data_IF_091847082190
#
_entry.id   IF_091847082190
#
_cell.length_a   1.000
_cell.length_b   1.000
_cell.length_c   1.000
_cell.angle_alpha   90.00
_cell.angle_beta   90.00
_cell.angle_gamma   90.00
#
_symmetry.space_group_name_H-M   'P 1'
#
loop_
_entity.id
_entity.type
_entity.pdbx_description
1 polymer ?
#
# COMPACT_ATOMS: atom_id res chain seq x y z
N UNK A 1 3.14 -19.82 8.49
CA UNK A 1 3.82 -18.55 9.29
C UNK A 1 3.29 -17.77 8.70
N UNK A 2 3.19 -17.43 7.38
CA UNK A 2 2.59 -16.62 6.36
C UNK A 2 1.00 -16.39 6.21
N UNK A 3 0.48 -15.32 6.84
CA UNK A 3 -1.22 -14.63 6.46
C UNK A 3 -1.11 -14.65 4.79
N UNK A 4 -2.62 -13.83 5.07
CA UNK A 4 -2.88 -13.52 3.48
C UNK A 4 -2.08 -11.99 2.90
N UNK A 5 -1.51 -12.06 4.22
CA UNK A 5 -0.53 -10.35 3.69
C UNK A 5 0.41 -10.03 4.73
N UNK A 6 1.83 -11.55 4.44
CA UNK A 6 2.66 -11.74 5.30
C UNK A 6 3.04 -12.66 6.36
N UNK A 7 3.80 -12.36 7.26
CA UNK A 7 4.11 -12.49 8.98
C UNK A 7 3.61 -11.59 9.13
N UNK A 8 2.69 -11.81 10.40
CA UNK A 8 2.23 -10.41 11.57
C UNK A 8 2.15 -11.54 12.88
N UNK A 9 2.28 -10.66 13.75
CA UNK A 9 2.25 -10.89 15.05
C UNK A 9 2.09 -9.96 15.77
N UNK A 10 2.54 -10.05 17.42
CA UNK A 10 2.75 -9.11 18.50
C UNK A 10 4.47 -8.83 18.53
N UNK A 11 4.57 -7.73 18.41
CA UNK A 11 5.90 -7.45 17.89
C UNK A 11 6.76 -7.76 19.31
N UNK A 12 7.90 -7.92 19.49
CA UNK A 12 8.94 -8.65 20.58
C UNK A 12 8.40 -9.88 20.92
N UNK A 13 7.28 -10.62 21.27
CA UNK A 13 6.94 -11.59 21.90
C UNK A 13 6.34 -13.51 20.73
N UNK A 14 5.65 -12.29 19.83
CA UNK A 14 5.34 -13.47 18.22
C UNK A 14 5.97 -13.19 17.41
N UNK A 15 6.22 -11.82 16.88
CA UNK A 15 6.98 -11.53 15.61
C UNK A 15 8.56 -11.00 16.49
N UNK A 16 9.68 -12.04 16.44
CA UNK A 16 10.70 -11.49 17.25
C UNK A 16 12.25 -11.19 16.20
N UNK A 17 13.02 -10.64 17.06
CA UNK A 17 13.97 -9.81 16.74
C UNK A 17 14.75 -11.66 15.71
N UNK A 18 14.65 -12.59 15.91
CA UNK A 18 14.98 -13.61 16.17
C UNK A 18 13.93 -14.13 14.33
N UNK A 19 13.11 -14.31 14.07
CA UNK A 19 11.80 -14.60 13.61
C UNK A 19 12.05 -13.60 12.69
N UNK A 20 12.29 -12.11 12.69
CA UNK A 20 12.64 -11.10 11.77
C UNK A 20 14.00 -11.38 10.71
N UNK A 21 15.59 -11.60 11.71
CA UNK A 21 16.60 -12.51 10.66
C UNK A 21 16.47 -13.22 10.09
N UNK A 22 15.80 -14.16 10.45
CA UNK A 22 15.23 -15.36 9.52
C UNK A 22 14.59 -15.11 8.45
N UNK A 23 13.75 -14.76 8.90
CA UNK A 23 12.69 -14.11 7.45
C UNK A 23 13.59 -13.17 6.91
N UNK A 24 14.54 -12.39 6.99
CA UNK A 24 15.35 -12.27 6.25
C UNK A 24 16.10 -12.22 5.25
N UNK A 25 16.90 -14.01 5.92
CA UNK A 25 17.89 -14.82 5.57
C UNK A 25 17.00 -15.82 4.35
N UNK A 26 15.88 -15.89 4.78
CA UNK A 26 14.76 -17.37 4.02
C UNK A 26 14.88 -16.25 3.19
N UNK A 27 14.03 -15.56 3.08
CA UNK A 27 13.49 -14.23 2.06
C UNK A 27 14.31 -14.05 0.71
N UNK A 28 15.63 -13.55 1.30
CA UNK A 28 16.82 -13.12 0.31
C UNK A 28 17.00 -14.24 -0.11
N UNK A 29 17.43 -15.28 0.53
CA UNK A 29 18.21 -16.63 -0.40
C UNK A 29 17.17 -16.92 -1.49
N UNK A 30 15.83 -17.53 -1.19
CA UNK A 30 14.66 -17.52 -1.73
C UNK A 30 14.41 -16.75 -3.35
N UNK A 31 14.49 -15.69 -2.95
CA UNK A 31 14.33 -14.12 -3.86
C UNK A 31 15.53 -14.71 -5.02
N UNK A 32 16.80 -14.50 -4.15
CA UNK A 32 18.25 -14.18 -5.49
C UNK A 32 18.50 -15.70 -5.42
N UNK A 33 18.14 -16.85 -5.26
CA UNK A 33 19.45 -17.88 -5.19
C UNK A 33 19.46 -18.27 -6.64
N UNK A 34 18.85 -17.61 -7.87
CA UNK A 34 19.12 -18.03 -8.98
C UNK A 34 20.07 -16.48 -9.56
N UNK A 35 20.25 -15.10 -9.13
CA UNK A 35 20.51 -14.21 -9.32
C UNK A 35 22.31 -14.35 -9.96
N UNK A 36 23.14 -13.99 -10.63
CA UNK A 36 24.18 -14.36 -11.06
C UNK A 36 25.05 -12.99 -10.47
N UNK A 37 24.64 -11.71 -10.27
CA UNK A 37 25.26 -11.05 -9.33
C UNK A 37 24.79 -10.44 -7.62
N UNK A 38 25.25 -9.52 -7.09
CA UNK A 38 24.72 -9.44 -5.75
C UNK A 38 23.96 -9.39 -5.90
N UNK A 39 22.77 -9.81 -4.71
CA UNK A 39 21.31 -9.35 -4.74
C UNK A 39 21.30 -7.56 -4.13
N UNK A 40 20.10 -7.15 -4.33
CA UNK A 40 19.98 -5.96 -3.55
C UNK A 40 18.18 -5.72 -3.23
N UNK A 41 18.31 -5.95 -1.92
CA UNK A 41 16.81 -5.56 -1.34
C UNK A 41 16.22 -3.92 -0.87
N UNK A 42 15.28 -3.56 -1.08
CA UNK A 42 15.22 -2.84 -0.42
C UNK A 42 13.98 -2.82 0.57
N UNK A 43 14.21 -1.75 1.79
CA UNK A 43 13.50 -2.34 3.09
C UNK A 43 13.31 -1.20 3.62
N UNK A 44 11.35 -0.91 3.88
CA UNK A 44 11.03 -0.21 4.29
C UNK A 44 10.02 -0.19 5.68
N UNK A 45 9.67 0.54 6.66
CA UNK A 45 8.53 0.60 7.42
C UNK A 45 7.80 1.43 7.21
N UNK A 46 6.21 1.28 8.39
CA UNK A 46 5.69 2.38 9.18
C UNK A 46 6.00 2.90 10.02
N UNK A 47 5.14 3.45 10.85
CA UNK A 47 5.60 4.62 11.67
C UNK A 47 5.33 4.08 12.82
N UNK A 48 5.69 2.97 13.15
CA UNK A 48 5.73 1.43 14.95
C UNK A 48 7.26 1.86 15.22
N UNK A 49 7.17 2.44 16.41
CA UNK A 49 8.38 1.67 17.76
C UNK A 49 9.23 0.60 17.23
N UNK A 50 8.48 -0.25 17.21
CA UNK A 50 9.14 -1.37 16.47
C UNK A 50 9.60 -1.83 15.32
N UNK A 51 9.60 -1.17 14.34
CA UNK A 51 9.56 -0.86 12.92
C UNK A 51 11.15 -1.57 13.04
N UNK A 52 12.01 0.29 13.66
CA UNK A 52 13.25 -0.06 13.42
C UNK A 52 14.22 -1.14 14.18
N UNK A 53 13.73 -1.92 15.31
CA UNK A 53 14.28 -3.11 15.94
C UNK A 53 13.63 -4.50 14.37
N UNK A 54 12.63 -4.68 14.03
CA UNK A 54 13.01 -5.88 13.27
C UNK A 54 13.51 -5.19 12.16
N UNK A 55 13.78 -3.99 11.37
CA UNK A 55 14.34 -4.11 10.19
C UNK A 55 15.72 -4.15 10.62
N UNK A 56 16.43 -3.45 11.67
CA UNK A 56 18.13 -3.87 11.87
C UNK A 56 18.16 -5.36 11.58
N UNK A 57 16.89 -6.09 12.27
CA UNK A 57 17.44 -7.69 13.04
C UNK A 57 17.05 -8.39 11.18
N UNK A 58 16.04 -7.90 10.36
CA UNK A 58 15.63 -8.75 9.16
C UNK A 58 17.07 -8.36 8.15
N UNK A 59 17.60 -6.66 8.18
CA UNK A 59 18.51 -6.16 7.41
C UNK A 59 19.69 -7.25 7.90
N UNK A 60 20.51 -7.57 8.74
CA UNK A 60 20.94 -8.22 9.01
C UNK A 60 20.97 -9.51 8.79
N UNK A 61 20.18 -10.65 9.04
CA UNK A 61 19.47 -11.56 7.97
C UNK A 61 19.90 -11.78 6.40
N UNK A 62 19.22 -10.29 5.58
CA UNK A 62 19.53 -10.14 4.68
C UNK A 62 20.92 -10.16 4.29
N UNK A 63 21.98 -9.51 4.72
CA UNK A 63 23.15 -9.72 4.48
C UNK A 63 24.23 -10.20 4.70
N UNK A 64 23.34 -11.18 6.30
CA UNK A 64 24.25 -13.04 6.28
C UNK A 64 24.30 -13.90 4.93
N UNK A 65 23.19 -13.20 4.15
CA UNK A 65 23.18 -14.62 2.77
C UNK A 65 23.67 -13.93 1.82
N UNK A 66 24.71 -12.57 1.69
CA UNK A 66 25.51 -12.17 0.93
C UNK A 66 24.30 -10.75 -0.41
N UNK A 67 23.07 -11.11 0.05
CA UNK A 67 22.57 -9.43 -0.78
C UNK A 67 22.87 -8.62 0.00
N UNK A 68 22.46 -7.14 -0.24
CA UNK A 68 22.43 -6.18 0.36
C UNK A 68 21.35 -5.63 0.42
N UNK A 69 20.96 -4.76 1.46
CA UNK A 69 19.85 -4.12 2.03
C UNK A 69 19.77 -2.55 1.47
N UNK A 70 18.73 -1.90 0.92
CA UNK A 70 18.60 -0.53 1.14
C UNK A 70 17.77 0.08 1.95
N UNK A 71 17.96 0.48 2.93
CA UNK A 71 16.94 0.98 4.30
C UNK A 71 16.52 2.11 3.38
N UNK A 72 15.11 2.71 3.48
CA UNK A 72 14.72 3.62 2.97
C UNK A 72 13.64 4.58 4.19
N UNK A 73 13.78 3.74 5.35
CA UNK A 73 12.75 4.27 6.57
C UNK A 73 11.15 4.53 6.48
N UNK A 74 10.90 5.46 6.80
CA UNK A 74 9.35 5.57 7.01
C UNK A 74 8.85 5.58 5.53
N UNK A 75 8.10 4.72 4.86
CA UNK A 75 6.96 4.87 3.59
C UNK A 75 5.93 4.15 3.72
N UNK A 76 4.87 4.32 2.59
CA UNK A 76 3.85 3.67 2.27
C UNK A 76 3.81 2.23 1.78
N UNK A 77 3.64 1.34 2.08
CA UNK A 77 3.63 -0.07 1.40
C UNK A 77 3.36 -0.31 -0.49
N UNK A 78 2.86 0.76 -0.80
CA UNK A 78 2.34 0.73 -2.14
C UNK A 78 4.29 2.03 -2.75
N UNK A 79 4.68 2.69 -1.87
CA UNK A 79 5.94 2.90 -2.28
C UNK A 79 7.19 1.38 -2.32
N UNK A 80 7.38 1.08 -1.46
CA UNK A 80 8.11 -0.32 -1.52
C UNK A 80 8.01 -1.13 -2.40
N UNK A 81 6.20 -1.48 -3.58
CA UNK A 81 6.67 -2.16 -4.55
C UNK A 81 6.74 -1.02 -6.02
N UNK A 82 6.60 0.14 -5.99
CA UNK A 82 7.19 0.82 -7.18
C UNK A 82 8.16 0.88 -6.57
N UNK A 83 9.18 1.25 -5.42
CA UNK A 83 10.57 1.86 -5.65
C UNK A 83 11.47 0.65 -5.95
N UNK A 84 10.97 -0.67 -5.60
CA UNK A 84 11.69 -2.06 -6.07
C UNK A 84 11.92 -2.12 -7.75
N UNK A 85 10.67 -1.91 -8.14
CA UNK A 85 10.39 -1.94 -9.96
C UNK A 85 11.20 -0.66 -10.50
N UNK A 86 11.48 0.29 -9.80
CA UNK A 86 12.31 1.15 -10.40
C UNK A 86 13.60 1.59 -10.31
N UNK A 87 14.19 0.73 -9.46
CA UNK A 87 15.78 0.76 -9.08
C UNK A 87 15.79 -0.66 -9.42
N UNK A 88 15.03 -1.39 -10.29
CA UNK A 88 15.32 -2.90 -10.34
C UNK A 88 16.25 -3.75 -9.77
N UNK A 89 15.62 -3.71 -8.37
CA UNK A 89 16.04 -4.02 -7.41
C UNK A 89 15.53 -5.66 -7.20
N UNK A 90 16.09 -6.76 -6.93
CA UNK A 90 15.78 -8.00 -6.74
C UNK A 90 14.37 -8.29 -5.85
N UNK A 91 14.33 -7.54 -4.51
CA UNK A 91 13.14 -7.44 -4.01
C UNK A 91 12.68 -6.20 -3.36
N UNK A 92 11.49 -6.58 -2.46
CA UNK A 92 11.25 -5.17 -1.47
C UNK A 92 10.58 -5.98 -0.01
N UNK A 93 10.58 -5.40 0.50
CA UNK A 93 10.19 -5.73 2.18
C UNK A 93 9.59 -4.51 2.40
N UNK A 94 8.55 -4.31 2.97
CA UNK A 94 7.65 -3.42 4.11
C UNK A 94 7.34 -4.19 5.41
N UNK A 95 8.15 -3.47 6.44
CA UNK A 95 7.94 -3.64 7.61
C UNK A 95 6.09 -2.81 8.29
N UNK A 96 4.88 -3.64 8.21
CA UNK A 96 3.65 -3.25 8.98
C UNK A 96 2.99 -4.08 9.18
N UNK A 97 2.00 -3.65 10.10
CA UNK A 97 0.58 -4.55 10.43
C UNK A 97 -0.49 -3.70 9.89
N UNK A 98 -0.46 -2.62 8.83
CA UNK A 98 -1.44 -2.06 8.26
C UNK A 98 -2.21 -1.23 9.52
N UNK A 99 -3.84 -1.22 9.49
CA UNK A 99 -4.52 -0.93 10.45
C UNK A 99 -4.70 -1.72 11.87
N UNK A 100 -3.67 -2.22 11.95
CA UNK A 100 -3.72 -2.93 13.47
C UNK A 100 -3.07 -2.05 14.52
N UNK A 101 -3.31 -2.01 15.81
CA UNK A 101 -2.78 -1.30 17.00
C UNK A 101 -1.36 -1.23 16.99
N UNK A 102 -0.51 -0.48 17.57
CA UNK A 102 0.86 -0.50 17.20
C UNK A 102 1.60 -1.44 18.20
N UNK A 103 1.00 -2.60 18.83
CA UNK A 103 1.62 -3.24 19.29
C UNK A 103 2.00 -4.31 18.59
N UNK A 104 1.07 -4.68 17.06
CA UNK A 104 1.21 -5.67 16.43
C UNK A 104 2.58 -4.72 15.56
N UNK A 105 2.89 -5.94 14.63
CA UNK A 105 3.77 -5.72 12.98
C UNK A 105 3.72 -6.80 12.53
N UNK A 106 4.01 -6.83 11.33
CA UNK A 106 4.18 -7.29 10.00
C UNK A 106 5.68 -7.62 9.38
N UNK A 107 5.86 -8.57 8.31
CA UNK A 107 6.92 -8.40 7.16
C UNK A 107 5.94 -8.42 6.06
N UNK A 108 6.04 -8.30 4.68
CA UNK A 108 5.70 -8.36 3.94
C UNK A 108 6.95 -8.54 2.68
N UNK A 109 7.05 -9.34 1.74
CA UNK A 109 7.78 -9.15 0.62
C UNK A 109 7.16 -8.96 -0.61
N UNK A 110 7.83 -8.25 -1.59
CA UNK A 110 7.20 -8.22 -2.94
C UNK A 110 8.94 -8.84 -3.57
N UNK A 111 8.72 -9.10 -4.45
CA UNK A 111 9.52 -9.59 -6.04
C UNK A 111 10.28 -8.49 -6.64
N UNK A 112 11.27 -8.57 -7.44
CA UNK A 112 11.66 -7.81 -8.16
C UNK A 112 10.79 -6.83 -9.37
N UNK A 113 9.65 -7.17 -9.43
CA UNK A 113 8.29 -7.05 -10.17
C UNK A 113 7.73 -6.18 -9.74
N UNK A 114 7.76 -5.63 -8.11
CA UNK A 114 7.25 -5.08 -7.20
C UNK A 114 5.73 -5.82 -7.18
N UNK A 115 5.39 -7.32 -7.04
CA UNK A 115 4.39 -7.84 -6.53
C UNK A 115 4.31 -8.84 -5.21
N UNK A 116 3.59 -8.76 -4.64
CA UNK A 116 2.84 -9.96 -3.65
C UNK A 116 3.93 -11.23 -3.93
N UNK A 117 4.42 -11.99 -2.83
CA UNK A 117 4.94 -13.61 -3.30
C UNK A 117 4.12 -14.52 -3.43
N UNK A 118 3.87 -15.31 -4.06
CA UNK A 118 3.18 -16.27 -4.49
C UNK A 118 3.28 -17.49 -3.15
N UNK A 119 2.20 -18.33 -3.19
CA UNK A 119 2.24 -19.24 -2.12
C UNK A 119 3.05 -20.46 -1.87
N UNK A 120 3.77 -20.54 -3.12
CA UNK A 120 5.00 -21.44 -3.13
C UNK A 120 6.37 -20.68 -2.79
N UNK A 121 6.45 -19.66 -3.11
CA UNK A 121 7.84 -18.82 -2.85
C UNK A 121 7.81 -18.58 -1.18
N UNK A 122 6.58 -18.20 -0.65
CA UNK A 122 6.03 -18.13 1.18
C UNK A 122 6.46 -19.54 1.75
N UNK A 123 5.84 -20.81 0.66
CA UNK A 123 6.18 -22.38 1.52
C UNK A 123 7.42 -22.67 1.43
N UNK A 124 7.86 -21.94 0.58
CA UNK A 124 9.62 -22.25 0.63
C UNK A 124 10.45 -21.46 1.78
N UNK A 125 9.85 -20.28 1.73
CA UNK A 125 10.42 -19.71 2.95
C UNK A 125 10.45 -20.17 4.29
N UNK A 126 8.96 -20.51 5.01
CA UNK A 126 8.87 -21.41 6.01
C UNK A 126 9.75 -22.57 5.77
N UNK A 127 9.81 -23.09 4.98
CA UNK A 127 10.50 -24.24 4.89
C UNK A 127 11.90 -24.20 5.53
N UNK A 128 12.37 -23.19 5.05
CA UNK A 128 13.78 -22.99 5.19
C UNK A 128 14.25 -22.72 7.04
N UNK A 129 13.29 -21.53 7.20
CA UNK A 129 12.91 -21.32 8.47
C UNK A 129 12.75 -22.52 9.82
N UNK A 130 11.96 -23.38 9.64
CA UNK A 130 11.45 -24.77 10.33
C UNK A 130 12.97 -25.70 9.80
N UNK A 131 13.86 -25.82 9.25
CA UNK A 131 14.63 -26.45 8.71
C UNK A 131 15.60 -26.10 9.17
N UNK A 132 15.67 -24.93 10.29
CA UNK A 132 17.13 -23.96 10.54
C UNK A 132 17.91 -23.10 9.83
N UNK A 133 17.92 -22.91 8.13
CA UNK A 133 18.48 -23.01 7.26
C UNK A 133 20.00 -23.97 7.07
N UNK A 134 19.93 -24.83 7.10
CA UNK A 134 20.76 -26.21 6.92
C UNK A 134 21.23 -25.72 5.53
N UNK A 135 20.27 -25.43 4.81
CA UNK A 135 20.67 -25.88 3.20
C UNK A 135 20.86 -24.42 2.88
N UNK A 136 21.46 -23.58 3.36
CA UNK A 136 21.98 -22.26 3.29
C UNK A 136 23.66 -22.06 3.13
N UNK A 137 24.11 -22.07 2.36
CA UNK A 137 25.70 -22.01 2.54
C UNK A 137 25.95 -20.25 2.76
N UNK A 138 26.20 -19.76 4.21
CA UNK A 138 26.54 -18.62 4.59
C UNK A 138 27.77 -18.27 3.66
N UNK A 139 27.90 -16.71 2.99
CA UNK A 139 28.97 -16.84 2.35
C UNK A 139 29.90 -15.69 3.61
N UNK A 140 31.09 -15.50 3.37
CA UNK A 140 32.24 -14.87 4.20
C UNK A 140 33.18 -13.87 3.50
N UNK A 141 33.77 -13.47 4.50
CA UNK A 141 34.48 -11.79 3.58
C UNK A 141 33.47 -10.89 3.03
N UNK A 142 34.19 -10.93 1.54
CA UNK A 142 33.66 -10.35 1.00
C UNK A 142 32.31 -10.19 0.21
N UNK A 143 31.68 -11.58 0.37
CA UNK A 143 30.75 -12.23 -0.03
C UNK A 143 29.39 -11.63 0.97
N UNK A 144 29.73 -11.39 1.99
CA UNK A 144 28.65 -10.34 2.90
C UNK A 144 28.29 -9.09 2.16
N UNK A 145 26.64 -9.00 2.48
CA UNK A 145 26.20 -8.18 2.20
C UNK A 145 26.46 -6.50 2.41
N UNK A 146 25.50 -5.68 2.27
CA UNK A 146 25.92 -4.24 2.80
C UNK A 146 24.46 -3.95 2.93
N UNK A 147 24.26 -2.98 4.13
CA UNK A 147 23.39 -2.25 4.56
C UNK A 147 23.61 -0.36 3.61
N UNK A 148 23.01 0.20 3.33
CA UNK A 148 22.81 1.57 2.75
C UNK A 148 21.52 2.15 3.02
N UNK A 149 21.89 3.75 3.37
CA UNK A 149 20.70 4.13 4.06
C UNK A 149 20.17 5.15 3.14
N UNK A 150 18.67 5.38 2.51
CA UNK A 150 18.86 5.98 1.41
C UNK A 150 17.17 6.65 1.84
N UNK A 151 16.96 7.70 2.68
CA UNK A 151 16.21 7.73 3.16
C UNK A 151 15.28 9.08 2.03
N UNK A 152 16.37 9.26 1.17
CA UNK A 152 16.10 10.51 0.09
C UNK A 152 14.89 10.12 -1.30
N UNK A 153 15.37 8.49 -1.58
CA UNK A 153 14.63 8.18 -2.02
C UNK A 153 12.74 7.61 -1.67
N UNK A 154 12.29 8.39 -1.20
CA UNK A 154 11.07 8.33 -0.71
C UNK A 154 10.54 9.19 -1.48
N UNK A 155 11.02 10.55 -1.92
CA UNK A 155 10.63 11.64 -2.46
C UNK A 155 10.28 10.89 -4.29
N UNK A 156 11.04 10.14 -4.22
CA UNK A 156 10.94 9.28 -5.56
C UNK A 156 9.09 8.87 -6.12
N UNK A 157 8.96 8.16 -4.73
CA UNK A 157 7.44 8.52 -4.92
C UNK A 157 6.72 9.18 -5.11
N UNK A 158 7.01 10.34 -4.06
CA UNK A 158 5.84 11.59 -4.13
C UNK A 158 6.33 12.51 -5.85
N UNK A 159 7.13 12.18 -6.45
CA UNK A 159 7.25 11.99 -8.01
C UNK A 159 6.52 11.39 -9.17
N UNK A 160 6.84 10.11 -8.30
CA UNK A 160 5.80 9.33 -9.33
C UNK A 160 4.45 9.50 -9.35
N UNK A 161 3.91 9.53 -8.00
CA UNK A 161 2.21 10.13 -7.61
C UNK A 161 2.25 11.14 -8.08
N UNK A 162 2.66 11.91 -8.58
CA UNK A 162 2.31 13.93 -9.03
C UNK A 162 2.27 13.56 -10.72
N UNK A 163 3.11 12.70 -11.55
CA UNK A 163 3.55 12.40 -12.96
C UNK A 163 2.50 11.74 -12.78
N UNK A 164 2.11 10.71 -12.43
CA UNK A 164 1.01 9.17 -13.06
C UNK A 164 -0.71 9.75 -13.13
N UNK A 165 -0.97 10.79 -11.84
CA UNK A 165 -2.31 11.78 -12.02
C UNK A 165 -1.60 13.18 -12.17
N UNK A 166 -1.39 13.97 -13.16
CA UNK A 166 -1.05 15.45 -13.20
C UNK A 166 -2.53 16.03 -13.20
N UNK A 167 -3.28 16.25 -11.87
CA UNK A 167 -3.95 17.12 -11.38
C UNK A 167 -4.06 17.98 -10.79
N UNK A 168 -4.37 19.32 -11.15
CA UNK A 168 -4.23 20.78 -10.67
C UNK A 168 -5.61 20.55 -8.63
N UNK A 169 -5.08 20.57 -8.21
CA UNK A 169 -5.91 20.61 -6.83
C UNK A 169 -6.14 21.52 -6.15
N UNK A 170 -5.75 22.87 -6.78
CA UNK A 170 -6.10 24.25 -6.40
C UNK A 170 -7.63 24.80 -5.94
N UNK A 171 -8.40 24.09 -6.88
CA UNK A 171 -10.04 24.20 -6.42
C UNK A 171 -10.39 23.70 -5.09
N UNK A 172 -9.48 22.72 -4.79
CA UNK A 172 -9.95 21.62 -3.72
C UNK A 172 -9.87 21.97 -2.48
N UNK A 173 -10.79 22.00 -1.35
CA UNK A 173 -10.39 22.14 0.19
C UNK A 173 -9.81 20.78 0.62
N UNK A 174 -9.11 20.21 1.21
CA UNK A 174 -9.06 18.45 1.11
C UNK A 174 -8.92 18.71 2.60
N UNK A 175 -9.25 17.65 3.37
CA UNK A 175 -8.84 17.19 4.85
C UNK A 175 -8.10 16.17 4.68
N UNK A 176 -7.08 15.96 4.78
CA UNK A 176 -6.81 13.97 5.13
C UNK A 176 -6.02 13.86 6.57
N UNK A 177 -6.77 12.70 6.93
CA UNK A 177 -5.98 12.17 8.10
C UNK A 177 -4.96 10.72 7.59
N UNK A 178 -3.78 11.01 8.16
CA UNK A 178 -2.82 10.00 8.00
C UNK A 178 -2.92 8.97 8.39
N UNK A 179 -3.71 8.49 9.71
CA UNK A 179 -3.65 7.68 10.68
C UNK A 179 -2.36 7.61 11.71
N UNK A 180 -1.50 8.63 11.30
CA UNK A 180 -0.14 8.68 12.10
C UNK A 180 0.48 7.59 11.79
N UNK A 181 0.10 7.50 10.39
CA UNK A 181 1.25 5.87 9.61
C UNK A 181 1.91 6.94 8.56
N UNK A 182 2.39 6.06 7.83
CA UNK A 182 3.72 5.89 6.77
C UNK A 182 3.29 7.09 5.76
N UNK A 183 1.84 7.83 5.83
CA UNK A 183 1.73 8.62 4.47
C UNK A 183 1.63 9.93 5.01
N UNK A 184 1.95 10.34 6.43
CA UNK A 184 2.04 11.52 7.10
C UNK A 184 3.11 12.70 6.09
N UNK A 185 3.93 11.85 5.16
CA UNK A 185 4.95 12.84 4.74
C UNK A 185 4.65 12.78 3.34
N UNK A 186 4.72 11.45 2.75
CA UNK A 186 4.10 11.39 1.15
C UNK A 186 2.95 12.25 0.60
N UNK A 187 2.06 11.46 1.65
CA UNK A 187 0.78 12.01 1.27
C UNK A 187 0.23 13.22 1.08
N UNK A 188 0.71 14.38 2.63
CA UNK A 188 0.77 15.46 2.63
C UNK A 188 1.48 16.52 1.41
N UNK A 189 2.90 15.76 1.11
CA UNK A 189 3.50 17.12 0.42
C UNK A 189 3.11 16.52 -1.20
N UNK A 190 2.68 15.41 -1.54
CA UNK A 190 2.21 15.20 -2.44
C UNK A 190 0.69 16.06 -3.27
N UNK A 191 -0.17 16.42 -1.96
CA UNK A 191 -1.60 17.29 -2.25
C UNK A 191 -0.95 18.47 -2.29
N UNK A 192 0.32 18.85 -1.28
CA UNK A 192 0.37 20.16 -1.36
C UNK A 192 1.07 20.91 -2.62
N UNK A 193 1.94 19.63 -3.13
CA UNK A 193 2.71 20.22 -4.32
C UNK A 193 1.65 20.02 -5.51
N UNK A 194 0.56 19.34 -5.57
CA UNK A 194 0.12 19.39 -6.88
C UNK A 194 -1.51 20.57 -6.54
N UNK A 195 -1.22 21.91 -5.59
CA UNK A 195 -1.93 22.58 -5.19
C UNK A 195 -2.89 23.04 -4.49
N UNK A 196 -3.39 22.03 -3.80
CA UNK A 196 -4.54 21.55 -2.72
C UNK A 196 -4.07 22.81 -1.45
N UNK A 197 -5.55 23.27 -1.07
CA UNK A 197 -6.28 23.97 -0.04
C UNK A 197 -6.32 23.05 0.86
N UNK A 198 -4.93 22.23 1.70
CA UNK A 198 -4.34 20.99 2.37
C UNK A 198 -4.91 21.59 3.92
N UNK A 199 -5.74 20.53 4.91
CA UNK A 199 -5.40 20.65 6.12
C UNK A 199 -4.94 19.06 6.05
N UNK A 200 -3.93 18.84 7.70
CA UNK A 200 -3.90 17.54 7.37
C UNK A 200 -3.74 17.22 9.09
N UNK A 201 -4.73 16.07 9.40
CA UNK A 201 -4.69 15.99 10.55
C UNK A 201 -3.93 14.45 10.83
N UNK A 202 -3.99 13.90 11.96
CA UNK A 202 -2.56 12.42 12.76
C UNK A 202 -2.03 12.39 11.43
N UNK A 203 -0.20 13.64 11.82
CA UNK A 203 0.45 13.85 10.88
C UNK A 203 1.84 13.82 11.70
N UNK A 204 1.40 13.20 13.33
CA UNK A 204 2.83 13.46 14.20
C UNK A 204 3.05 12.21 14.70
N UNK A 205 3.45 11.54 13.74
CA UNK A 205 3.95 9.94 14.45
C UNK A 205 4.58 9.69 15.53
N UNK A 206 4.82 9.51 16.76
CA UNK A 206 5.47 8.97 18.37
C UNK A 206 6.04 7.98 18.16
N UNK A 207 5.45 6.93 17.14
CA UNK A 207 5.63 5.44 17.00
C UNK A 207 4.47 4.66 18.01
N UNK A 208 3.87 5.11 18.53
CA UNK A 208 2.82 4.39 19.40
C UNK A 208 1.52 5.09 19.05
N UNK A 209 1.12 6.05 18.21
CA UNK A 209 0.03 6.42 18.50
C UNK A 209 -1.02 6.24 16.89
N UNK A 210 0.31 5.44 16.37
CA UNK A 210 -0.11 4.64 14.70
C UNK A 210 -1.96 3.68 14.83
N UNK A 211 -2.87 4.57 13.86
CA UNK A 211 -3.86 3.90 14.19
C UNK A 211 -4.92 4.33 15.43
N UNK A 212 -4.42 4.91 16.32
CA UNK A 212 -5.05 5.13 17.70
C UNK A 212 -6.17 6.22 17.64
N UNK A 213 -7.33 5.24 17.29
CA UNK A 213 -8.64 6.49 17.01
C UNK A 213 -8.89 7.30 15.67
N UNK A 214 -7.71 7.01 14.63
CA UNK A 214 -7.64 7.68 13.54
C UNK A 214 -7.43 7.38 12.33
N UNK A 215 -7.51 7.52 10.96
CA UNK A 215 -7.83 6.65 9.90
C UNK A 215 -8.40 5.96 9.06
N UNK A 216 -8.74 5.26 8.20
CA UNK A 216 -9.55 4.69 7.61
C UNK A 216 -10.41 3.38 8.57
N UNK A 217 -10.27 3.27 9.68
CA UNK A 217 -10.78 2.62 10.74
C UNK A 217 -11.53 3.33 11.80
N UNK A 218 -11.10 4.76 12.09
CA UNK A 218 -11.53 5.66 12.78
C UNK A 218 -12.25 6.81 11.70
N UNK A 219 -13.30 6.73 11.20
CA UNK A 219 -13.12 8.33 10.75
C UNK A 219 -14.17 9.52 11.26
N UNK A 220 -14.22 9.25 12.63
CA UNK A 220 -15.38 10.68 13.14
C UNK A 220 -14.94 11.13 13.22
N UNK A 221 -13.53 11.78 13.49
CA UNK A 221 -12.99 13.34 13.69
C UNK A 221 -12.75 14.15 12.55
N UNK A 222 -12.09 12.64 11.03
CA UNK A 222 -11.81 13.08 9.92
C UNK A 222 -13.54 13.97 9.26
N UNK A 223 -14.44 13.14 9.50
CA UNK A 223 -15.71 13.38 9.04
C UNK A 223 -16.44 15.05 9.82
N UNK A 224 -16.39 15.03 11.13
CA UNK A 224 -16.94 16.18 11.63
C UNK A 224 -15.84 17.61 11.43
N UNK A 225 -14.38 16.66 10.75
CA UNK A 225 -13.56 18.36 10.20
C UNK A 225 -13.65 18.77 8.49
N UNK A 226 -14.05 17.81 8.10
CA UNK A 226 -14.62 18.16 6.83
C UNK A 226 -15.94 18.89 7.26
N UNK A 227 -16.46 18.60 7.57
CA UNK A 227 -17.97 19.43 8.07
C UNK A 227 -17.78 21.43 8.49
N UNK A 228 -16.61 20.97 9.48
CA UNK A 228 -16.41 22.36 10.27
C UNK A 228 -15.40 22.91 9.36
N UNK A 229 -14.62 22.89 8.86
CA UNK A 229 -13.65 23.41 7.81
C UNK A 229 -14.36 23.53 6.30
N UNK A 230 -15.58 23.45 6.07
CA UNK A 230 -16.24 23.27 4.66
C UNK A 230 -15.52 22.88 3.85
N UNK A 231 -14.96 21.47 3.63
CA UNK A 231 -14.08 21.18 2.81
C UNK A 231 -14.88 20.25 1.87
N UNK A 232 -14.19 20.14 0.78
CA UNK A 232 -14.97 19.57 -0.73
C UNK A 232 -14.75 18.12 -0.29
N UNK A 233 -13.83 17.79 0.03
CA UNK A 233 -13.74 16.23 0.58
C UNK A 233 -12.37 15.89 1.86
N UNK A 234 -12.95 14.83 2.72
CA UNK A 234 -12.37 14.23 3.42
C UNK A 234 -11.20 12.83 2.61
N UNK A 235 -10.20 12.55 3.16
CA UNK A 235 -9.60 11.68 2.59
C UNK A 235 -8.85 11.07 3.95
N UNK A 236 -9.03 9.46 4.12
CA UNK A 236 -8.43 8.66 5.34
C UNK A 236 -7.39 7.54 5.07
N UNK A 237 -6.29 7.73 5.33
CA UNK A 237 -5.30 6.16 5.01
C UNK A 237 -5.23 5.21 6.33
N UNK A 238 -5.25 3.98 5.67
CA UNK A 238 -4.44 3.28 6.87
C UNK A 238 -3.21 3.00 7.19
N UNK A 239 -2.91 2.64 8.31
CA UNK A 239 -1.43 2.92 9.00
C UNK A 239 -0.22 2.64 7.87
N UNK A 240 -0.24 1.72 6.91
CA UNK A 240 0.32 1.82 5.61
C UNK A 240 0.61 2.32 4.40
N UNK A 241 -1.29 2.86 4.77
CA UNK A 241 -1.61 3.68 3.36
C UNK A 241 -1.82 2.79 2.15
N UNK A 242 -2.07 1.90 1.89
CA UNK A 242 -2.31 0.90 0.62
C UNK A 242 -3.86 0.75 0.90
N UNK A 243 -4.72 1.36 1.73
CA UNK A 243 -5.62 1.83 1.78
C UNK A 243 -6.31 2.93 1.61
N UNK A 244 -7.24 3.44 1.24
CA UNK A 244 -8.57 4.99 1.36
C UNK A 244 -9.48 4.62 1.48
N UNK A 245 -10.18 5.55 2.60
CA UNK A 245 -11.55 5.80 2.44
C UNK A 245 -11.78 7.47 2.14
N UNK A 246 -12.93 7.83 1.61
CA UNK A 246 -13.08 8.96 1.08
C UNK A 246 -14.50 9.97 2.83
N UNK A 247 -14.56 10.70 2.49
CA UNK A 247 -15.69 11.50 3.08
C UNK A 247 -16.28 12.62 2.31
N UNK A 248 -17.51 12.67 1.83
CA UNK A 248 -18.25 13.73 1.19
C UNK A 248 -18.21 14.97 1.76
N UNK A 249 -18.30 16.14 1.07
CA UNK A 249 -18.79 17.50 1.69
C UNK A 249 -19.79 17.84 2.75
N UNK A 250 -20.55 16.45 2.92
CA UNK A 250 -21.81 16.62 3.76
C UNK A 250 -21.23 15.71 4.70
N UNK A 251 -20.11 15.15 5.55
CA UNK A 251 -19.32 14.29 6.18
C UNK A 251 -19.95 12.84 6.52
N UNK A 252 -20.39 12.13 4.84
CA UNK A 252 -20.85 11.02 4.60
C UNK A 252 -19.53 10.13 4.37
N UNK A 253 -19.35 8.97 5.02
CA UNK A 253 -17.98 8.12 3.88
C UNK A 253 -18.72 7.77 2.70
N UNK A 254 -17.40 7.51 1.89
CA UNK A 254 -17.25 7.23 0.56
C UNK A 254 -16.80 5.92 0.81
N UNK A 255 -17.00 4.76 0.38
CA UNK A 255 -16.27 3.61 0.68
C UNK A 255 -15.49 3.18 -0.55
N UNK A 256 -14.87 1.89 -0.02
CA UNK A 256 -14.12 1.16 -1.56
C UNK A 256 -14.87 0.85 -2.64
N UNK A 257 -16.16 0.58 -2.68
CA UNK A 257 -16.89 0.53 -3.80
C UNK A 257 -17.72 1.31 -4.19
N UNK A 258 -18.03 2.35 -3.26
CA UNK A 258 -17.92 3.74 -3.97
C UNK A 258 -17.05 4.36 -4.91
N UNK A 259 -15.75 4.27 -4.20
CA UNK A 259 -14.70 4.86 -5.20
C UNK A 259 -14.25 3.96 -6.20
N UNK A 260 -14.47 3.05 -6.14
CA UNK A 260 -14.16 1.98 -7.55
C UNK A 260 -15.49 2.58 -8.22
N UNK A 261 -16.32 2.47 -8.12
CA UNK A 261 -17.50 2.86 -8.61
C UNK A 261 -17.57 4.39 -9.45
N UNK A 262 -17.44 5.29 -9.25
CA UNK A 262 -16.95 6.23 -9.55
C UNK A 262 -16.13 6.19 -10.25
N UNK A 263 -14.62 6.03 -10.09
CA UNK A 263 -13.75 6.06 -11.10
C UNK A 263 -13.34 4.69 -12.03
N UNK A 264 -14.40 3.92 -12.04
CA UNK A 264 -14.45 2.60 -13.30
C UNK A 264 -15.20 3.33 -13.88
N UNK A 265 -16.30 4.29 -13.77
CA UNK A 265 -17.32 4.97 -14.49
C UNK A 265 -16.71 6.41 -15.34
N UNK A 266 -15.85 6.95 -14.45
CA UNK A 266 -14.78 7.15 -15.27
C UNK A 266 -14.15 7.10 -16.07
N UNK A 267 -13.04 6.01 -16.11
CA UNK A 267 -12.31 5.45 -16.72
C UNK A 267 -12.89 4.80 -17.96
N UNK A 268 -14.38 4.36 -17.81
CA UNK A 268 -15.09 3.93 -19.17
C UNK A 268 -15.26 4.76 -20.27
N UNK A 269 -16.06 6.04 -19.35
CA UNK A 269 -16.34 7.33 -20.20
C UNK A 269 -14.93 7.55 -20.78
N UNK A 270 -14.09 7.84 -20.22
CA UNK A 270 -12.35 8.00 -21.36
C UNK A 270 -11.98 6.82 -22.13
N UNK A 271 -12.33 5.88 -22.23
CA UNK A 271 -12.15 4.45 -22.84
C UNK A 271 -11.09 3.69 -22.21
N UNK A 272 -10.58 3.99 -21.17
CA UNK A 272 -9.59 3.41 -20.34
C UNK A 272 -9.65 2.47 -19.22
N UNK A 273 -11.09 2.41 -19.37
CA UNK A 273 -11.46 0.66 -18.15
C UNK A 273 -11.37 -0.76 -19.38
N UNK A 274 -10.25 -1.05 -19.14
CA UNK A 274 -9.63 -2.12 -19.89
C UNK A 274 -11.01 -3.10 -19.87
N UNK A 275 -11.58 -3.62 -20.91
CA UNK A 275 -12.74 -4.60 -21.27
C UNK A 275 -13.95 -4.29 -20.18
N UNK A 276 -14.03 -2.92 -19.97
CA UNK A 276 -14.91 -2.42 -19.36
C UNK A 276 -15.78 -3.25 -17.72
N UNK A 277 -14.47 -3.99 -17.19
CA UNK A 277 -14.75 -4.57 -16.47
C UNK A 277 -13.56 -3.95 -15.16
N UNK A 278 -14.20 -4.29 -13.60
CA UNK A 278 -13.88 -3.86 -12.48
C UNK A 278 -13.88 -4.94 -11.42
N UNK A 279 -12.66 -5.58 -11.18
CA UNK A 279 -12.88 -6.66 -10.34
C UNK A 279 -12.48 -6.50 -8.86
N UNK A 280 -13.84 -6.99 -7.79
CA UNK A 280 -13.86 -6.90 -6.57
C UNK A 280 -14.30 -8.24 -5.95
N UNK A 281 -14.07 -8.34 -4.53
CA UNK A 281 -14.49 -9.56 -3.50
C UNK A 281 -15.87 -9.55 -3.53
N UNK A 282 -16.49 -11.12 -3.44
CA UNK A 282 -17.39 -11.11 -3.00
C UNK A 282 -18.46 -10.38 -1.66
N UNK A 283 -17.36 -9.69 -0.83
CA UNK A 283 -17.69 -8.87 0.11
C UNK A 283 -18.58 -7.50 -0.64
N UNK A 284 -18.08 -7.12 -1.66
CA UNK A 284 -18.66 -6.12 -2.32
C UNK A 284 -20.51 -5.83 -2.40
N UNK A 285 -20.69 -5.12 -2.06
CA UNK A 285 -22.32 -4.30 -1.57
C UNK A 285 -23.23 -4.68 -3.16
N UNK A 286 -24.31 -4.89 -3.17
CA UNK A 286 -25.54 -5.25 -4.22
C UNK A 286 -25.36 -3.76 -5.43
N UNK A 287 -25.92 -3.09 -4.40
CA UNK A 287 -25.64 -1.82 -5.34
C UNK A 287 -24.36 -1.72 -6.11
N UNK A 288 -23.23 -2.29 -5.99
CA UNK A 288 -22.06 -2.14 -6.92
C UNK A 288 -22.55 -2.97 -8.18
N UNK A 289 -22.79 -4.06 -8.04
CA UNK A 289 -23.52 -5.15 -9.05
C UNK A 289 -24.67 -4.47 -9.68
N UNK A 290 -25.17 -3.68 -9.08
CA UNK A 290 -26.30 -2.61 -9.95
C UNK A 290 -26.10 -1.39 -10.73
N UNK A 291 -24.81 -1.12 -10.20
CA UNK A 291 -24.49 0.29 -10.95
C UNK A 291 -23.59 -0.45 -12.27
N UNK A 292 -23.05 -1.63 -11.94
CA UNK A 292 -21.92 -2.26 -13.33
C UNK A 292 -23.19 -2.94 -14.26
N UNK A 293 -24.30 -3.20 -13.68
CA UNK A 293 -25.23 -3.45 -14.95
C UNK A 293 -25.89 -1.74 -15.78
N UNK A 294 -26.38 -0.60 -15.03
CA UNK A 294 -26.90 0.19 -15.10
C UNK A 294 -25.92 1.47 -16.55
N UNK A 295 -24.39 1.29 -16.11
CA UNK A 295 -23.81 1.75 -16.52
C UNK A 295 -22.66 1.05 -17.37
N UNK A 296 -23.78 -0.49 -17.80
CA UNK A 296 -22.65 -1.51 -18.68
C UNK A 296 -20.89 -1.87 -18.49
N UNK A 297 -20.87 -1.76 -16.96
CA UNK A 297 -19.48 -2.06 -16.31
C UNK A 297 -19.50 -3.64 -16.40
N UNK A 298 -18.89 -4.57 -16.58
CA UNK A 298 -18.76 -5.71 -15.80
C UNK A 298 -18.23 -6.24 -14.55
N UNK A 299 -18.85 -6.47 -13.42
CA UNK A 299 -18.13 -6.52 -12.68
C UNK A 299 -17.89 -8.13 -11.74
N UNK A 300 -16.40 -8.29 -12.29
CA UNK A 300 -15.96 -9.54 -11.83
C UNK A 300 -15.32 -10.16 -10.49
N UNK A 301 -16.21 -10.97 -9.76
CA UNK A 301 -16.06 -11.51 -8.19
C UNK A 301 -15.02 -12.55 -7.90
N UNK A 302 -14.19 -12.30 -7.17
CA UNK A 302 -13.23 -13.34 -6.10
C UNK A 302 -13.30 -13.55 -5.00
N UNK A 303 -12.65 -14.32 -4.14
CA UNK A 303 -12.44 -14.61 -3.30
C UNK A 303 -12.29 -13.76 -2.16
N UNK A 304 -12.37 -13.52 -0.88
CA UNK A 304 -12.18 -12.48 0.26
C UNK A 304 -10.39 -12.16 -0.26
N UNK A 305 -10.06 -11.39 -0.64
CA UNK A 305 -8.54 -10.68 -0.64
C UNK A 305 -7.89 -10.45 -1.53
N UNK A 306 -6.71 -9.26 -1.32
CA UNK A 306 -6.39 -8.31 -2.23
C UNK A 306 -5.71 -9.35 -3.55
N UNK A 307 -4.48 -10.37 -3.00
CA UNK A 307 -4.27 -11.09 -3.52
C UNK A 307 -5.09 -11.80 -4.82
N UNK A 308 -6.43 -12.64 -4.56
CA UNK A 308 -7.15 -12.89 -5.13
C UNK A 308 -7.86 -11.93 -6.53
N UNK A 309 -7.89 -10.55 -6.48
CA UNK A 309 -8.59 -9.72 -6.77
C UNK A 309 -6.91 -9.52 -7.94
N UNK A 310 -5.62 -8.75 -7.19
CA UNK A 310 -4.90 -8.69 -8.25
C UNK A 310 -4.56 -10.17 -8.85
N UNK A 311 -4.40 -11.12 -8.59
CA UNK A 311 -4.52 -12.42 -9.71
C UNK A 311 -5.65 -12.36 -10.73
N UNK A 312 -6.95 -12.20 -10.09
CA UNK A 312 -7.53 -12.35 -11.56
C UNK A 312 -7.30 -10.80 -12.77
N UNK A 313 -6.98 -9.86 -11.72
CA UNK A 313 -6.68 -8.79 -12.97
C UNK A 313 -5.73 -8.89 -13.95
N UNK A 314 -4.58 -9.60 -13.41
CA UNK A 314 -3.37 -10.45 -14.09
C UNK A 314 -4.05 -10.93 -15.42
N UNK A 315 -4.48 -12.17 -14.71
CA UNK A 315 -5.00 -12.91 -15.59
C UNK A 315 -5.90 -12.97 -16.79
N UNK A 316 -6.45 -11.40 -16.35
CA UNK A 316 -7.30 -11.71 -17.34
C UNK A 316 -7.40 -10.04 -17.86
N UNK A 317 -5.97 -9.68 -17.46
CA UNK A 317 -5.98 -8.22 -18.43
C UNK A 317 -6.77 -7.05 -18.09
N UNK A 318 -7.16 -6.83 -17.03
CA UNK A 318 -7.97 -5.94 -16.06
C UNK A 318 -6.98 -4.90 -15.52
N UNK A 319 -7.57 -3.84 -15.38
CA UNK A 319 -6.91 -2.64 -14.67
C UNK A 319 -7.49 -1.81 -13.70
N UNK A 320 -8.78 -1.91 -12.84
CA UNK A 320 -9.06 -1.18 -11.74
C UNK A 320 -9.64 -2.52 -11.18
N UNK A 321 -9.08 -2.65 -9.57
CA UNK A 321 -9.93 -3.58 -8.94
C UNK A 321 -9.80 -3.38 -7.52
N UNK A 322 -10.15 -4.02 -6.29
CA UNK A 322 -10.15 -3.88 -5.24
C UNK A 322 -11.37 -4.30 -4.34
N UNK A 323 -11.07 -3.51 -2.71
CA UNK A 323 -12.01 -4.02 -1.72
C UNK A 323 -13.03 -3.10 -1.43
N UNK A 324 -13.58 -3.24 -0.50
CA UNK A 324 -14.55 -2.28 0.18
C UNK A 324 -14.11 -1.65 1.11
N UNK A 325 -12.94 -2.18 1.38
CA UNK A 325 -12.27 -1.88 2.95
C UNK A 325 -11.48 -0.22 2.36
N UNK A 326 -11.39 -0.36 0.72
CA UNK A 326 -10.45 0.83 0.14
C UNK A 326 -9.10 0.72 0.04
N UNK A 327 -9.01 -0.64 -0.28
CA UNK A 327 -7.33 -1.44 -0.87
C UNK A 327 -7.86 -1.49 -2.09
N UNK A 328 -8.01 -0.21 -3.08
CA UNK A 328 -8.21 0.08 -4.42
C UNK A 328 -7.13 -0.34 -5.79
N UNK A 329 -6.73 -0.95 -6.77
CA UNK A 329 -5.64 -1.60 -7.59
C UNK A 329 -5.99 -1.08 -9.15
N UNK A 330 -5.00 0.14 -9.46
CA UNK A 330 -4.82 0.91 -10.40
C UNK A 330 -3.60 0.27 -11.44
N UNK A 331 -3.98 -0.97 -11.68
CA UNK A 331 -2.68 -1.97 -12.01
C UNK A 331 -2.27 -1.30 -13.46
N UNK A 332 -2.47 -0.35 -14.04
CA UNK A 332 -1.40 0.30 -15.05
C UNK A 332 -0.55 0.94 -14.61
N UNK A 333 -1.03 1.64 -12.54
CA UNK A 333 -0.28 2.38 -12.59
C UNK A 333 1.20 1.96 -11.55
N UNK A 334 0.17 0.65 -10.20
CA UNK A 334 0.70 0.38 -9.52
C UNK A 334 0.56 -0.84 -9.11
N UNK A 335 1.52 -2.25 -8.72
CA UNK A 335 1.06 -3.80 -8.68
C UNK A 335 0.32 -4.10 -7.44
N UNK A 336 0.12 -2.90 -6.63
CA UNK A 336 -0.77 -3.30 -5.31
C UNK A 336 -1.66 -2.18 -4.79
N UNK A 337 -2.32 -2.41 -4.15
CA UNK A 337 -3.66 -1.27 -4.09
C UNK A 337 -2.65 0.06 -3.52
N UNK A 338 -2.82 1.45 -3.62
CA UNK A 338 -1.76 2.44 -2.99
C UNK A 338 -3.18 3.81 -2.72
N UNK A 339 -2.78 4.09 -1.69
CA UNK A 339 -4.32 4.74 -0.74
C UNK A 339 -3.86 6.16 -1.85
N UNK A 340 -3.01 7.13 -1.97
CA UNK A 340 -2.83 7.98 -2.42
C UNK A 340 -2.94 8.05 -3.88
N UNK A 341 -2.15 7.18 -4.21
CA UNK A 341 -3.05 7.00 -6.00
C UNK A 341 -4.75 6.99 -6.57
N UNK A 342 -4.75 6.14 -5.40
CA UNK A 342 -6.70 6.20 -5.40
C UNK A 342 -7.39 7.23 -4.82
N UNK A 343 -7.00 8.07 -4.08
CA UNK A 343 -7.41 9.61 -4.02
C UNK A 343 -7.09 10.73 -4.95
N UNK A 344 -5.48 10.03 -5.85
CA UNK A 344 -5.43 11.13 -6.34
C UNK A 344 -6.60 10.99 -7.59
N UNK A 345 -6.78 9.29 -8.12
CA UNK A 345 -7.56 9.70 -9.02
C UNK A 345 -9.33 9.64 -8.64
N UNK A 346 -9.76 9.80 -7.59
CA UNK A 346 -10.71 10.60 -7.11
C UNK A 346 -10.67 11.86 -7.31
N UNK A 347 -9.57 12.20 -6.89
CA UNK A 347 -9.50 14.27 -6.84
C UNK A 347 -9.59 14.74 -8.36
N UNK A 348 -9.21 13.39 -9.36
CA UNK A 348 -9.22 14.14 -10.54
C UNK A 348 -10.46 13.87 -11.32
N UNK A 349 -11.28 12.91 -11.10
CA UNK A 349 -12.54 12.64 -11.57
C UNK A 349 -13.11 14.11 -11.06
N UNK A 350 -13.16 14.40 -9.28
CA UNK A 350 -13.98 15.61 -9.08
C UNK A 350 -13.41 16.99 -9.54
N UNK A 351 -12.48 17.06 -9.97
CA UNK A 351 -11.80 18.52 -10.92
C UNK A 351 -12.54 18.56 -11.92
N UNK A 352 -12.47 17.33 -12.88
CA UNK A 352 -12.68 16.89 -14.18
C UNK A 352 -14.23 17.49 -14.43
N UNK A 353 -15.15 16.79 -13.57
CA UNK A 353 -16.12 16.59 -13.90
C UNK A 353 -17.49 17.96 -13.16
N UNK A 354 -16.23 18.39 -12.52
CA UNK A 354 -16.83 20.46 -11.49
C UNK A 354 -17.56 19.37 -10.39
N UNK A 355 -18.07 18.12 -10.05
CA UNK A 355 -19.11 17.61 -9.22
C UNK A 355 -18.25 17.30 -7.72
N UNK A 356 -19.57 17.93 -6.96
CA UNK A 356 -18.86 17.34 -5.21
C UNK A 356 -18.82 15.78 -5.36
N UNK A 357 -18.66 15.30 -4.38
CA UNK A 357 -18.39 13.64 -4.11
C UNK A 357 -19.72 13.13 -3.87
N UNK A 358 -20.44 13.65 -3.05
CA UNK A 358 -21.69 13.37 -2.70
C UNK A 358 -22.37 13.28 -3.94
N UNK A 359 -22.42 14.13 -5.02
CA UNK A 359 -23.25 13.35 -6.12
C UNK A 359 -22.35 12.45 -7.08
N UNK A 360 -21.38 12.42 -6.93
CA UNK A 360 -20.30 11.12 -7.67
C UNK A 360 -20.67 10.06 -7.06
N UNK A 361 -21.36 9.75 -5.12
CA UNK A 361 -21.39 9.14 -4.68
C UNK A 361 -23.04 8.26 -5.15
N UNK A 362 -23.79 9.00 -5.82
CA UNK A 362 -25.05 8.44 -5.89
C UNK A 362 -25.12 7.65 -7.22
N UNK A 363 -23.82 7.18 -7.61
CA UNK A 363 -24.05 6.47 -9.21
C UNK A 363 -24.46 4.79 -9.20
#
# INVERSE_FOLDING_TARGET
>A
MFGTDGVRGVAGTELTIDLAMKLGQAGAYVLTKTKSHQPTIIVGCDTRISGGMLANALMAGICSVGANAIYVGVVPTPAIAYLTRKHKVDAGVVISASHNPMEFNGIKFFNGEGYKLSDELEDEIESLIRNNMEDIDFPIGPGIGKVEYRFDIRDEYVEFQKKTVPVDLSSLKIVIDCAEGASYYTSVKTLKDLGANLIAIHTKPDGTNINANCGSTHMDELRARVVLEKADVGIAFDGDADRMLAVDENGKVVDGDEIMAICGNYMKQKGTLAKNTVVVTVMSNLGFSLMGKEQGIHIEKTKVGDRYVLENMRENGYNLGGEQSGHVIFLDDNTTGDGLLSALHLLQVMVETGKPLSELAKI
#
